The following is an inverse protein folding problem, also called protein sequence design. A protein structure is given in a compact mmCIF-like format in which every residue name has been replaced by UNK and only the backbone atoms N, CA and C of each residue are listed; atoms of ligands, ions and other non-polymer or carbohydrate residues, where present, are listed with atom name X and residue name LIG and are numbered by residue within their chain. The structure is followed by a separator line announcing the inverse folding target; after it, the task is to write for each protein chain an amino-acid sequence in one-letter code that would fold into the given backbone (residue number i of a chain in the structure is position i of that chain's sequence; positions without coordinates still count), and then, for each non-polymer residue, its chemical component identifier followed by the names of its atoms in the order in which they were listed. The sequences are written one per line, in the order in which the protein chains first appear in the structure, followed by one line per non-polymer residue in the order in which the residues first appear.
data_IF_983475479436
#
_entry.id   IF_983475479436
#
_cell.length_a   1.000
_cell.length_b   1.000
_cell.length_c   1.000
_cell.angle_alpha   90.00
_cell.angle_beta   90.00
_cell.angle_gamma   90.00
#
_symmetry.space_group_name_H-M   'P 1'
#
loop_
_entity.id
_entity.type
_entity.pdbx_description
1 polymer ?
#
# COMPACT_ATOMS: atom_id res chain seq x y z
N UNK A 1 -28.72 -12.17 -2.30
CA UNK A 1 -27.09 -12.94 -2.47
C UNK A 1 -26.62 -12.93 -1.20
N UNK A 2 -26.47 -14.30 -0.33
CA UNK A 2 -26.16 -14.54 1.19
C UNK A 2 -24.45 -14.18 1.00
N UNK A 3 -23.91 -13.35 1.63
CA UNK A 3 -22.44 -12.89 1.30
C UNK A 3 -21.75 -13.27 2.75
N UNK A 4 -20.80 -14.46 2.60
CA UNK A 4 -20.04 -14.94 3.40
C UNK A 4 -18.46 -13.71 3.64
N UNK A 5 -18.75 -13.59 5.10
CA UNK A 5 -17.84 -12.50 5.90
C UNK A 5 -16.13 -12.60 5.77
N UNK A 6 -15.90 -14.27 5.73
CA UNK A 6 -14.82 -14.80 5.79
C UNK A 6 -14.16 -14.10 4.61
N UNK A 7 -14.86 -13.72 3.65
CA UNK A 7 -14.42 -13.34 2.01
C UNK A 7 -13.81 -12.52 2.47
N UNK A 8 -15.28 -11.38 3.19
CA UNK A 8 -14.42 -9.74 3.14
C UNK A 8 -13.35 -9.53 4.61
N UNK A 9 -13.23 -10.66 5.21
CA UNK A 9 -12.31 -10.76 6.45
C UNK A 9 -10.61 -10.73 5.66
N UNK A 10 -10.59 -11.83 4.52
CA UNK A 10 -9.53 -12.44 4.08
C UNK A 10 -8.66 -10.97 2.90
N UNK A 11 -10.14 -10.43 1.91
CA UNK A 11 -9.64 -9.57 1.06
C UNK A 11 -9.48 -8.27 2.17
N UNK A 12 -9.92 -7.76 3.34
CA UNK A 12 -9.51 -6.87 3.53
C UNK A 12 -7.81 -6.89 4.98
N UNK A 13 -7.34 -8.54 5.04
CA UNK A 13 -6.20 -8.64 5.36
C UNK A 13 -5.54 -8.61 4.47
N UNK A 14 -5.45 -9.13 2.82
CA UNK A 14 -4.50 -9.06 1.97
C UNK A 14 -4.85 -7.93 1.51
N UNK A 15 -5.65 -6.93 1.32
CA UNK A 15 -5.13 -5.66 0.93
C UNK A 15 -4.37 -4.62 1.64
N UNK A 16 -4.91 -5.13 2.94
CA UNK A 16 -4.22 -3.73 4.26
C UNK A 16 -2.32 -4.49 4.39
N UNK A 17 -2.43 -5.83 4.17
CA UNK A 17 -0.68 -6.13 4.44
C UNK A 17 0.22 -5.81 2.53
N UNK A 18 -0.86 -5.97 1.45
CA UNK A 18 -0.07 -5.17 0.39
C UNK A 18 0.05 -4.24 0.15
N UNK A 19 -1.01 -3.17 0.87
CA UNK A 19 -0.83 -1.95 0.92
C UNK A 19 0.70 -1.14 2.21
N UNK A 20 1.09 -2.02 3.06
CA UNK A 20 2.09 -1.86 3.66
C UNK A 20 3.46 -2.45 3.19
N UNK A 21 3.26 -2.92 2.33
CA UNK A 21 4.50 -3.86 1.55
C UNK A 21 4.73 -2.94 0.19
N UNK A 22 3.80 -2.85 -0.76
CA UNK A 22 3.98 -2.56 -2.02
C UNK A 22 3.07 -1.23 -2.30
N UNK A 23 4.33 -0.40 -3.25
CA UNK A 23 4.21 0.88 -3.69
C UNK A 23 3.31 0.86 -4.98
N UNK A 24 2.02 1.49 -5.11
CA UNK A 24 1.93 1.31 -6.54
C UNK A 24 3.31 2.05 -7.79
N UNK A 25 3.27 1.08 -8.94
CA UNK A 25 3.96 1.34 -9.86
C UNK A 25 4.09 2.75 -10.37
N UNK A 26 3.26 3.76 -10.53
CA UNK A 26 3.35 5.16 -10.68
C UNK A 26 3.68 6.16 -9.43
N UNK A 27 4.02 5.33 -8.40
CA UNK A 27 4.44 6.14 -7.39
C UNK A 27 5.70 5.47 -7.34
N UNK A 28 6.12 4.84 -8.17
CA UNK A 28 7.44 4.03 -7.89
C UNK A 28 8.04 5.32 -8.87
N UNK A 29 8.04 5.38 -10.52
CA UNK A 29 8.01 5.99 -11.34
C UNK A 29 7.97 7.47 -10.82
N UNK A 30 7.53 8.09 -10.14
CA UNK A 30 7.08 9.76 -9.92
C UNK A 30 8.47 9.50 -8.85
N UNK A 31 8.66 9.04 -8.11
CA UNK A 31 10.02 8.91 -6.80
C UNK A 31 10.86 9.12 -8.08
N UNK A 32 11.32 8.22 -8.55
CA UNK A 32 12.24 8.04 -9.66
C UNK A 32 12.48 9.41 -10.72
N UNK A 33 11.22 9.87 -11.13
CA UNK A 33 11.59 11.04 -11.75
C UNK A 33 12.04 12.08 -11.41
N UNK A 34 11.79 12.35 -9.51
CA UNK A 34 11.94 13.36 -8.68
C UNK A 34 13.11 13.35 -8.21
N UNK A 35 13.99 12.17 -7.90
CA UNK A 35 15.29 11.88 -8.14
C UNK A 35 16.01 12.46 -9.36
N UNK A 36 15.96 12.08 -10.44
CA UNK A 36 16.60 12.49 -12.02
C UNK A 36 16.63 13.68 -11.86
N UNK A 37 15.26 14.76 -11.49
CA UNK A 37 15.09 15.83 -11.77
C UNK A 37 15.44 16.85 -10.59
N UNK A 38 15.29 16.49 -9.44
CA UNK A 38 16.60 17.39 -8.02
C UNK A 38 17.62 17.88 -8.55
N UNK A 39 17.72 19.03 -7.99
CA UNK A 39 19.30 19.50 -8.08
C UNK A 39 19.92 19.66 -6.69
N UNK A 40 19.15 20.25 -5.50
CA UNK A 40 19.53 20.00 -4.77
C UNK A 40 19.93 18.51 -4.07
N UNK A 41 21.25 18.75 -3.49
CA UNK A 41 22.00 17.81 -3.19
C UNK A 41 22.13 16.82 -1.88
N UNK A 42 21.34 17.65 -0.78
CA UNK A 42 20.82 16.72 0.16
C UNK A 42 19.53 16.16 -0.50
N UNK A 43 18.68 16.88 -0.80
CA UNK A 43 17.20 16.13 -1.32
C UNK A 43 17.29 14.59 -2.41
N UNK A 44 18.48 14.62 -3.19
CA UNK A 44 18.65 13.65 -4.05
C UNK A 44 19.35 12.16 -2.98
N UNK A 45 19.53 12.70 -2.55
CA UNK A 45 20.15 11.80 -1.34
C UNK A 45 19.31 11.28 -0.54
N UNK A 46 18.23 11.86 -0.26
CA UNK A 46 17.05 11.57 1.01
C UNK A 46 15.96 10.63 -0.56
N UNK A 47 15.72 10.86 -1.20
CA UNK A 47 14.94 10.74 -2.31
C UNK A 47 15.83 9.21 -3.18
N UNK A 48 17.04 8.83 -2.91
CA UNK A 48 18.20 7.71 -3.22
C UNK A 48 17.98 6.60 -1.95
N UNK A 49 17.45 7.37 -0.64
CA UNK A 49 17.03 6.46 0.11
C UNK A 49 15.93 5.91 0.50
N UNK A 50 14.95 6.60 -0.34
CA UNK A 50 13.40 5.98 -0.60
C UNK A 50 13.57 5.03 -1.79
N UNK A 51 13.87 5.31 -2.47
CA UNK A 51 14.04 3.92 -3.70
C UNK A 51 14.48 3.00 -3.08
N UNK A 52 15.88 3.02 -2.43
CA UNK A 52 16.40 2.18 -1.75
C UNK A 52 15.48 1.13 -0.85
N UNK A 53 14.74 1.94 0.42
CA UNK A 53 13.85 1.44 0.89
C UNK A 53 12.99 0.73 0.71
N UNK A 54 12.07 0.86 -0.73
CA UNK A 54 11.20 0.51 -1.19
C UNK A 54 11.52 -1.07 -1.99
N UNK A 55 13.14 -0.92 -2.69
CA UNK A 55 13.11 -2.28 -3.56
C UNK A 55 13.87 -3.13 -2.45
N UNK A 56 14.32 -2.68 -0.97
CA UNK A 56 14.51 -3.47 0.23
C UNK A 56 13.43 -4.03 0.21
N UNK A 57 12.18 -3.43 1.10
CA UNK A 57 11.04 -3.70 1.47
C UNK A 57 10.43 -4.74 0.78
N UNK A 58 10.36 -4.78 -1.01
CA UNK A 58 9.85 -5.84 -1.70
C UNK A 58 10.59 -7.16 -2.09
N UNK A 59 11.91 -6.88 -1.59
CA UNK A 59 12.79 -7.65 -2.06
C UNK A 59 13.11 -9.04 -0.52
N UNK A 60 12.58 -8.34 0.57
CA UNK A 60 12.70 -9.14 1.61
C UNK A 60 11.47 -9.42 2.09
N UNK A 61 10.23 -9.15 1.44
CA UNK A 61 8.91 -9.13 1.69
C UNK A 61 8.15 -8.55 2.68
N UNK A 62 9.26 -7.43 3.61
CA UNK A 62 8.49 -6.87 4.72
C UNK A 62 8.09 -5.49 4.45
N UNK A 63 8.02 -4.43 5.74
CA UNK A 63 7.13 -3.27 5.48
C UNK A 63 7.63 -2.47 5.25
N UNK A 64 7.48 -1.30 4.56
CA UNK A 64 8.05 0.12 4.04
C UNK A 64 8.54 0.79 4.98
N UNK A 65 7.60 0.80 6.34
CA UNK A 65 7.36 1.91 7.41
C UNK A 65 7.42 1.33 8.28
N UNK A 66 7.89 1.82 9.45
CA UNK A 66 7.91 1.10 11.04
C UNK A 66 6.23 1.55 11.50
N UNK A 67 5.63 3.12 10.77
CA UNK A 67 4.38 3.51 11.40
C UNK A 67 3.39 2.55 10.15
N UNK A 68 2.85 1.95 10.34
CA UNK A 68 1.50 1.24 9.87
C UNK A 68 0.70 1.62 9.80
N UNK A 69 0.32 2.70 10.22
CA UNK A 69 -0.79 3.51 10.58
C UNK A 69 -2.42 2.61 10.65
N UNK A 70 -3.61 3.07 10.20
CA UNK A 70 -4.75 2.73 10.13
C UNK A 70 -5.31 2.66 8.51
N UNK A 71 -5.99 0.94 8.67
CA UNK A 71 -6.89 0.77 7.89
C UNK A 71 -7.62 1.35 7.16
N UNK A 72 -8.42 2.22 6.24
CA UNK A 72 -9.56 2.73 5.48
C UNK A 72 -9.70 1.68 4.41
N UNK A 73 -11.02 1.35 4.99
CA UNK A 73 -11.87 0.59 3.51
C UNK A 73 -13.16 1.30 3.32
N UNK A 74 -13.45 1.65 1.81
CA UNK A 74 -14.45 2.37 1.07
C UNK A 74 -15.12 1.34 0.36
N UNK A 75 -16.10 0.94 0.78
CA UNK A 75 -16.94 -0.17 0.72
C UNK A 75 -18.57 0.44 -0.33
N UNK A 76 -18.67 -0.26 -1.78
CA UNK A 76 -19.71 -0.39 -2.28
C UNK A 76 -20.72 -1.74 -1.80
N UNK A 77 -22.10 -1.27 -1.18
CA UNK A 77 -23.06 -2.21 -0.95
C UNK A 77 -23.94 -2.49 -2.08
N UNK A 78 -23.78 -3.44 -3.26
CA UNK A 78 -25.01 -3.54 -3.76
C UNK A 78 -26.27 -3.92 -3.39
N UNK A 79 -27.02 -3.91 -4.32
CA UNK A 79 -28.82 -3.98 -3.80
C UNK A 79 -28.75 -5.83 -3.72
N UNK A 80 -29.96 -6.03 -3.03
CA UNK A 80 -30.10 -7.55 -2.67
C UNK A 80 -28.71 -8.37 -1.84
N UNK A 81 -27.81 -7.55 -1.47
CA UNK A 81 -27.04 -8.67 -0.56
C UNK A 81 -26.93 -8.71 1.29
N UNK A 82 -27.10 -9.59 1.54
CA UNK A 82 -27.49 -10.58 2.73
C UNK A 82 -26.37 -10.51 3.46
N UNK A 83 -26.22 -10.59 4.75
CA UNK A 83 -25.46 -10.51 5.81
C UNK A 83 -25.49 -10.38 7.23
N UNK A 84 -25.30 -11.24 8.33
CA UNK A 84 -25.57 -11.21 9.61
C UNK A 84 -24.35 -10.45 9.91
N UNK A 85 -24.32 -8.81 9.82
CA UNK A 85 -23.20 -8.05 10.67
C UNK A 85 -23.33 -8.23 12.29
N UNK A 86 -22.18 -7.84 12.78
CA UNK A 86 -22.12 -8.30 14.37
C UNK A 86 -22.97 -7.10 14.78
#
# INVERSE_FOLDING_TARGET
MELNLQHVEDACKELYIRALKLLPDDIKEGINTLKHKERDARAQVVLGTMVTNIAVAEREDNLLCQDTGLPIYNVWIGRDVQFDGV
#
